data_IF_818872789983
#
_entry.id   IF_818872789983
#
_cell.length_a   1.000
_cell.length_b   1.000
_cell.length_c   1.000
_cell.angle_alpha   90.00
_cell.angle_beta   90.00
_cell.angle_gamma   90.00
#
_symmetry.space_group_name_H-M   'P 1'
#
loop_
_entity.id
_entity.type
_entity.pdbx_description
1 polymer ?
#
# COMPACT_ATOMS: atom_id res chain seq x y z
N UNK A 1 -10.94 6.01 -9.26
CA UNK A 1 -9.47 5.74 -9.49
C UNK A 1 -8.10 5.87 -10.25
N UNK A 2 -8.92 6.38 -11.04
CA UNK A 2 -7.75 7.45 -11.91
C UNK A 2 -6.80 8.22 -11.52
N UNK A 3 -7.43 8.94 -10.66
CA UNK A 3 -6.01 9.76 -9.83
C UNK A 3 -5.13 9.02 -9.11
N UNK A 4 -5.53 8.08 -8.36
CA UNK A 4 -4.69 7.30 -7.90
C UNK A 4 -3.36 6.58 -8.62
N UNK A 5 -3.55 6.26 -9.37
CA UNK A 5 -2.80 5.76 -10.51
C UNK A 5 -2.04 6.70 -11.19
N UNK A 6 -1.76 7.97 -11.32
CA UNK A 6 -1.24 9.05 -11.80
C UNK A 6 0.18 9.33 -11.36
N UNK A 7 -0.25 9.08 -9.51
CA UNK A 7 0.74 10.26 -8.73
C UNK A 7 1.15 8.54 -7.76
N UNK A 8 1.00 7.53 -7.84
CA UNK A 8 1.74 6.46 -7.01
C UNK A 8 2.44 5.61 -7.42
N UNK A 9 3.64 6.42 -7.71
CA UNK A 9 5.17 5.42 -8.45
C UNK A 9 5.17 4.77 -7.53
N UNK A 10 7.07 5.23 -7.23
CA UNK A 10 7.06 4.12 -6.13
C UNK A 10 7.06 4.47 -4.71
N UNK A 11 6.57 4.18 -3.89
CA UNK A 11 6.12 4.50 -2.32
C UNK A 11 6.61 3.68 -1.48
N UNK A 12 7.06 4.36 0.20
CA UNK A 12 7.83 3.68 0.89
C UNK A 12 6.51 2.23 1.34
N UNK A 13 7.17 1.08 1.78
CA UNK A 13 6.34 -0.19 1.99
C UNK A 13 5.76 0.85 4.15
N UNK A 14 6.41 1.50 4.60
CA UNK A 14 5.86 2.29 5.21
C UNK A 14 4.51 3.33 5.04
N UNK A 15 4.16 3.29 4.18
CA UNK A 15 3.39 4.76 3.37
C UNK A 15 2.42 4.07 2.48
N UNK A 16 2.51 2.51 2.50
CA UNK A 16 1.57 1.76 1.39
C UNK A 16 0.15 1.55 2.83
N UNK A 17 0.38 1.31 3.85
CA UNK A 17 -1.01 1.35 4.81
C UNK A 17 -1.92 1.90 4.52
N UNK A 18 -1.73 3.57 5.27
CA UNK A 18 -2.44 4.85 4.73
C UNK A 18 -2.55 5.14 3.22
N UNK A 19 -1.80 4.82 2.10
CA UNK A 19 -2.30 4.75 1.17
C UNK A 19 -3.09 3.92 0.39
N UNK A 20 -2.92 2.85 0.78
CA UNK A 20 -4.26 1.49 0.70
C UNK A 20 -5.23 2.12 1.10
N UNK A 21 -5.39 2.84 2.49
CA UNK A 21 -6.62 3.00 2.56
C UNK A 21 -7.56 3.47 2.08
N UNK A 22 -7.38 4.41 1.14
CA UNK A 22 -7.72 5.33 -0.15
C UNK A 22 -8.28 4.47 -1.25
N UNK A 23 -7.72 3.35 -1.27
CA UNK A 23 -8.56 2.07 -2.54
C UNK A 23 -9.75 1.52 -1.54
N UNK A 24 -10.98 1.91 -2.25
CA UNK A 24 -12.16 1.27 -1.30
C UNK A 24 -12.28 0.14 -0.84
N UNK A 25 -11.86 -0.50 -2.00
CA UNK A 25 -12.12 -2.19 -1.47
C UNK A 25 -11.07 -2.61 -0.38
N UNK A 26 -9.79 -1.99 -0.34
CA UNK A 26 -8.99 -2.43 0.61
C UNK A 26 -9.09 -1.62 2.00
N UNK A 27 -9.57 -0.62 1.85
CA UNK A 27 -9.98 0.59 3.26
C UNK A 27 -11.29 -0.02 3.60
N UNK A 28 -11.89 -0.95 2.86
CA UNK A 28 -14.15 -1.29 3.50
C UNK A 28 -13.10 -2.73 3.99
N UNK A 29 -12.56 -3.54 3.41
CA UNK A 29 -12.29 -4.93 3.59
C UNK A 29 -10.72 -4.94 4.71
N UNK A 30 -9.67 -4.42 5.11
CA UNK A 30 -8.52 -4.54 5.82
C UNK A 30 -8.51 -3.37 6.54
N UNK A 31 -8.32 -3.98 7.64
CA UNK A 31 -8.07 -2.90 8.80
C UNK A 31 -6.56 -2.28 8.56
N UNK A 32 -5.92 -1.26 8.90
CA UNK A 32 -5.18 -0.28 8.69
C UNK A 32 -3.96 -1.53 9.67
N UNK A 33 -4.03 -2.53 10.76
CA UNK A 33 -3.20 -3.05 11.31
C UNK A 33 -3.17 -4.57 10.29
N UNK A 34 -3.92 -5.11 9.67
CA UNK A 34 -3.51 -6.20 8.72
C UNK A 34 -3.33 -5.80 7.39
N UNK A 35 -3.53 -4.44 6.98
CA UNK A 35 -1.97 -3.87 5.87
C UNK A 35 -0.92 -3.96 6.34
N UNK A 36 -0.34 -3.10 7.55
CA UNK A 36 0.48 -3.23 8.10
C UNK A 36 1.50 -4.38 8.60
N UNK A 37 0.75 -5.79 8.83
CA UNK A 37 0.96 -6.58 9.00
C UNK A 37 1.21 -7.73 8.20
N UNK A 38 0.52 -7.59 7.04
CA UNK A 38 0.72 -8.01 5.16
C UNK A 38 2.17 -7.10 5.15
N UNK A 39 2.27 -5.76 4.90
CA UNK A 39 3.77 -5.57 4.35
C UNK A 39 4.58 -5.67 5.37
N UNK A 40 4.58 -5.66 6.92
CA UNK A 40 5.72 -6.65 7.58
C UNK A 40 6.40 -7.52 7.73
N UNK A 41 5.37 -8.65 7.29
CA UNK A 41 5.43 -10.16 6.70
C UNK A 41 6.28 -10.09 5.37
N UNK A 42 5.80 -8.98 4.35
CA UNK A 42 6.15 -9.59 2.79
C UNK A 42 7.80 -8.40 2.65
N UNK A 43 7.70 -7.55 3.10
CA UNK A 43 9.03 -6.40 3.47
C UNK A 43 9.73 -6.84 5.00
N UNK A 44 10.83 -6.81 4.56
CA UNK A 44 12.20 -6.59 5.85
C UNK A 44 12.22 -5.09 6.26
N UNK A 45 12.08 -4.30 5.03
CA UNK A 45 12.08 -3.10 5.33
C UNK A 45 11.28 -1.97 5.09
N UNK A 46 10.56 -1.54 6.00
CA UNK A 46 9.48 -0.40 5.73
C UNK A 46 10.11 0.64 4.95
N UNK A 47 11.46 1.26 5.03
CA UNK A 47 11.89 2.00 3.68
C UNK A 47 12.21 1.55 2.67
N UNK A 48 11.71 0.46 2.35
CA UNK A 48 11.83 -0.30 0.76
C UNK A 48 11.06 0.55 0.06
N UNK A 49 11.02 1.10 -1.44
CA UNK A 49 10.50 1.61 -2.35
C UNK A 49 9.85 0.43 -3.13
N UNK A 50 8.60 0.40 -3.22
CA UNK A 50 7.90 -0.52 -4.07
C UNK A 50 6.87 0.49 -5.21
N UNK A 51 6.40 -0.54 -6.51
CA UNK A 51 5.78 0.25 -6.91
C UNK A 51 4.31 -0.14 -6.69
N UNK A 52 3.43 0.85 -6.57
CA UNK A 52 2.01 0.69 -5.93
C UNK A 52 1.43 -0.12 -6.78
N UNK A 53 1.24 0.03 -8.21
CA UNK A 53 0.55 -0.74 -9.09
C UNK A 53 1.28 -2.03 -9.72
N UNK A 54 2.05 -2.62 -8.78
CA UNK A 54 3.23 -3.56 -8.85
C UNK A 54 2.32 -4.38 -7.68
N UNK A 55 2.41 -3.63 -6.36
CA UNK A 55 2.06 -3.90 -5.16
C UNK A 55 0.22 -4.70 -5.48
N UNK A 56 -0.62 -3.41 -6.39
CA UNK A 56 -2.08 -4.08 -6.54
C UNK A 56 -2.52 -5.18 -7.38
N UNK A 57 -1.41 -5.79 -8.25
CA UNK A 57 -1.47 -6.32 -9.04
C UNK A 57 -1.36 -7.81 -8.92
#
# INVERSE_FOLDING_TARGET
FDSIRRECGKVKVGDLPSRMSNIKVVGEFLTEEERASFLGNKYKNMDEEVNFETFLR
#
